data_IF_359549801835
#
_entry.id   IF_359549801835
#
_cell.length_a   1.000
_cell.length_b   1.000
_cell.length_c   1.000
_cell.angle_alpha   90.00
_cell.angle_beta   90.00
_cell.angle_gamma   90.00
#
_symmetry.space_group_name_H-M   'P 1'
#
loop_
_entity.id
_entity.type
_entity.pdbx_description
1 polymer ?
#
# COMPACT_ATOMS: atom_id res chain seq x y z
N UNK A 1 6.12 -4.29 -1.62
CA UNK A 1 5.66 -4.51 -0.30
C UNK A 1 5.98 -2.65 0.23
N UNK A 2 5.67 -2.91 1.83
CA UNK A 2 4.97 -1.47 2.33
C UNK A 2 5.38 -2.01 3.51
N UNK A 3 6.22 -0.71 4.07
CA UNK A 3 6.24 -0.94 6.03
C UNK A 3 5.82 0.81 6.46
N UNK A 4 4.87 0.66 7.10
CA UNK A 4 3.83 1.45 7.87
C UNK A 4 5.02 3.00 8.53
N UNK A 5 4.95 4.06 8.12
CA UNK A 5 5.74 5.08 8.77
C UNK A 5 7.28 4.75 8.14
N UNK A 6 7.48 4.19 7.40
CA UNK A 6 9.41 4.12 6.74
C UNK A 6 9.01 3.88 5.38
N UNK A 7 10.29 4.29 4.44
CA UNK A 7 10.21 4.14 2.76
C UNK A 7 10.67 2.45 3.00
N UNK A 8 9.52 2.07 1.67
CA UNK A 8 9.17 1.17 1.08
C UNK A 8 10.99 0.15 1.05
N UNK A 9 11.19 -0.74 1.57
CA UNK A 9 12.23 -1.69 1.57
C UNK A 9 13.11 -2.44 -0.63
N UNK A 10 14.02 -2.10 -0.54
CA UNK A 10 14.47 -2.58 -1.98
C UNK A 10 14.21 -4.07 -1.99
N UNK A 11 13.80 -4.71 -2.61
CA UNK A 11 13.14 -6.23 -3.05
C UNK A 11 13.61 -6.34 -4.38
N UNK A 12 14.08 -5.92 -4.94
CA UNK A 12 14.85 -6.03 -6.40
C UNK A 12 16.02 -4.67 -6.81
N UNK A 13 16.80 -5.53 -6.66
CA UNK A 13 18.10 -4.55 -6.98
C UNK A 13 18.15 -4.27 -8.65
N UNK A 14 18.91 -2.82 -9.08
CA UNK A 14 19.23 -2.71 -10.20
C UNK A 14 20.73 -3.71 -10.61
N UNK A 15 20.92 -4.02 -10.11
CA UNK A 15 21.79 -5.56 -10.32
C UNK A 15 20.87 -6.56 -11.02
N UNK A 16 19.87 -7.13 -10.19
CA UNK A 16 19.09 -8.10 -10.19
C UNK A 16 18.52 -7.81 -11.51
N UNK A 17 17.98 -6.68 -11.99
CA UNK A 17 16.71 -6.03 -13.29
C UNK A 17 18.02 -6.30 -14.20
N UNK A 18 19.26 -6.07 -14.36
CA UNK A 18 20.26 -6.37 -15.43
C UNK A 18 20.41 -7.88 -15.90
N UNK A 19 20.06 -8.43 -14.60
CA UNK A 19 20.25 -10.30 -14.77
C UNK A 19 19.08 -10.62 -15.04
N UNK A 20 17.98 -9.93 -15.16
CA UNK A 20 17.00 -10.38 -15.54
C UNK A 20 16.75 -10.78 -17.22
N UNK A 21 15.99 -11.55 -17.97
CA UNK A 21 15.63 -12.01 -19.81
C UNK A 21 14.85 -10.88 -19.48
N UNK A 22 15.62 -9.77 -20.88
CA UNK A 22 14.99 -9.00 -22.33
C UNK A 22 13.41 -9.25 -22.09
N UNK A 23 12.62 -8.81 -22.20
CA UNK A 23 11.03 -8.76 -21.61
C UNK A 23 11.05 -8.97 -20.50
N UNK A 24 10.86 -8.71 -19.56
CA UNK A 24 10.47 -9.32 -18.75
C UNK A 24 9.87 -7.80 -17.95
N UNK A 25 8.57 -8.07 -17.21
CA UNK A 25 7.69 -6.72 -16.71
C UNK A 25 8.04 -6.78 -15.33
N UNK A 26 8.02 -6.13 -14.45
CA UNK A 26 7.97 -5.51 -12.94
C UNK A 26 7.14 -4.52 -12.96
N UNK A 27 5.46 -4.92 -12.03
CA UNK A 27 4.80 -3.91 -11.59
C UNK A 27 5.22 -3.40 -10.13
N UNK A 28 5.93 -2.67 -9.91
CA UNK A 28 5.93 -1.96 -8.66
C UNK A 28 5.04 -1.65 -7.75
N UNK A 29 4.56 -1.99 -7.26
CA UNK A 29 3.20 -1.92 -6.51
C UNK A 29 3.44 -0.74 -4.97
N UNK A 30 5.09 -0.70 -4.66
CA UNK A 30 5.57 0.73 -3.88
C UNK A 30 6.01 1.74 -4.41
N UNK A 31 5.92 1.88 -6.25
CA UNK A 31 6.25 2.69 -6.46
C UNK A 31 5.86 4.63 -6.16
N UNK A 32 6.99 5.27 -6.01
CA UNK A 32 7.22 6.54 -5.06
C UNK A 32 7.23 6.45 -3.89
N UNK A 33 7.22 5.20 -3.14
CA UNK A 33 7.83 4.79 -1.80
C UNK A 33 8.39 4.54 -1.29
N UNK A 34 9.11 4.27 -2.15
CA UNK A 34 10.81 3.71 -2.23
C UNK A 34 11.97 4.71 -1.09
N UNK A 35 12.91 4.30 -1.23
CA UNK A 35 14.21 5.24 -0.72
C UNK A 35 14.43 6.39 -1.82
N UNK A 36 14.69 7.59 -1.49
CA UNK A 36 15.58 8.45 -2.15
C UNK A 36 16.42 8.13 -2.80
N UNK A 37 16.53 8.20 -4.40
CA UNK A 37 18.03 8.13 -5.02
C UNK A 37 17.77 9.01 -5.93
N UNK A 38 19.27 10.17 -6.15
CA UNK A 38 19.30 10.71 -7.20
C UNK A 38 18.30 12.08 -7.17
N UNK A 39 17.36 12.35 -6.23
CA UNK A 39 16.20 12.79 -6.10
C UNK A 39 14.82 12.41 -6.53
N UNK A 40 15.34 11.10 -6.84
CA UNK A 40 13.47 10.33 -6.98
C UNK A 40 13.13 9.76 -6.33
N UNK A 41 12.07 9.25 -5.85
CA UNK A 41 11.91 8.50 -5.00
C UNK A 41 11.50 6.74 -5.91
N UNK A 42 12.23 6.18 -5.89
CA UNK A 42 11.55 4.66 -6.62
C UNK A 42 10.28 3.68 -5.48
N UNK A 43 10.38 2.42 -5.82
CA UNK A 43 9.57 1.76 -4.95
C UNK A 43 10.37 0.59 -4.26
N UNK A 44 10.02 -0.61 -4.75
CA UNK A 44 10.67 -2.06 -4.30
C UNK A 44 11.64 -2.44 -5.31
N UNK A 45 12.10 -1.85 -6.42
CA UNK A 45 12.91 -1.16 -7.18
C UNK A 45 13.46 -0.09 -7.25
N UNK A 46 14.72 0.46 -7.00
CA UNK A 46 15.20 1.19 -7.20
C UNK A 46 15.37 2.35 -8.39
N UNK A 47 15.54 1.62 -9.31
CA UNK A 47 14.97 1.82 -10.92
C UNK A 47 13.62 2.17 -10.99
N UNK A 48 12.32 2.12 -10.39
CA UNK A 48 11.31 2.65 -10.38
C UNK A 48 11.10 4.36 -10.79
N UNK A 49 10.43 4.54 -11.49
CA UNK A 49 10.16 5.92 -11.37
C UNK A 49 8.59 6.28 -11.80
N UNK A 50 8.04 6.89 -10.81
CA UNK A 50 6.78 6.72 -10.05
C UNK A 50 6.03 7.36 -11.37
N UNK A 51 4.87 6.87 -11.32
CA UNK A 51 3.80 7.10 -12.34
C UNK A 51 3.87 7.03 -13.80
N UNK A 52 5.13 6.55 -14.20
CA UNK A 52 6.03 6.28 -15.81
C UNK A 52 5.89 4.69 -15.95
N UNK A 53 5.72 4.30 -16.92
CA UNK A 53 6.86 2.95 -17.36
C UNK A 53 7.71 3.09 -18.15
N UNK A 54 8.89 2.65 -17.85
CA UNK A 54 10.20 2.77 -18.32
C UNK A 54 10.65 1.31 -18.87
N UNK A 55 11.50 1.13 -20.06
CA UNK A 55 12.35 0.21 -20.06
C UNK A 55 13.91 0.28 -19.79
N UNK A 56 14.47 -1.07 -18.81
CA UNK A 56 15.58 -0.75 -18.27
C UNK A 56 16.43 -1.94 -18.57
N UNK A 57 17.38 -2.17 -19.56
CA UNK A 57 18.02 -3.74 -20.30
C UNK A 57 16.87 -4.49 -20.66
N UNK A 58 16.11 -3.80 -21.31
CA UNK A 58 14.75 -5.15 -21.93
C UNK A 58 13.83 -5.36 -20.95
N UNK A 59 14.07 -4.62 -20.09
CA UNK A 59 12.90 -5.05 -18.52
C UNK A 59 11.95 -3.88 -18.87
N UNK A 60 10.76 -4.42 -18.60
CA UNK A 60 9.41 -3.34 -18.97
C UNK A 60 9.29 -3.19 -16.81
N UNK A 61 9.41 -1.77 -16.35
CA UNK A 61 9.20 -1.44 -15.16
C UNK A 61 8.06 -0.77 -14.85
N UNK A 62 6.89 -0.62 -14.62
CA UNK A 62 5.79 -0.14 -14.02
C UNK A 62 5.53 0.56 -12.77
N UNK A 63 5.60 2.02 -12.71
CA UNK A 63 5.82 2.39 -11.35
C UNK A 63 4.64 3.15 -11.64
N UNK A 64 3.38 3.00 -11.78
CA UNK A 64 2.03 3.76 -11.30
C UNK A 64 1.83 4.05 -9.98
N UNK A 65 1.61 4.73 -9.15
CA UNK A 65 1.81 5.06 -7.88
C UNK A 65 -0.03 4.87 -7.30
N UNK A 66 -1.06 4.54 -8.21
CA UNK A 66 -2.57 4.75 -7.82
C UNK A 66 -2.89 3.65 -8.80
N UNK A 67 -2.24 2.08 -8.63
CA UNK A 67 -3.20 1.07 -9.24
C UNK A 67 -4.64 0.59 -9.32
N UNK A 68 -5.08 1.01 -7.75
CA UNK A 68 -6.47 0.65 -7.44
C UNK A 68 -7.45 1.52 -8.42
N UNK A 69 -7.14 3.13 -8.79
CA UNK A 69 -7.67 3.69 -9.48
C UNK A 69 -7.68 3.12 -11.23
N UNK A 70 -6.78 2.93 -11.67
CA UNK A 70 -6.97 1.73 -12.91
C UNK A 70 -7.87 0.86 -13.48
N UNK A 71 -8.43 -0.08 -11.74
CA UNK A 71 -9.33 -0.92 -11.20
C UNK A 71 -10.26 -0.76 -10.39
N UNK A 72 -10.97 0.11 -10.58
CA UNK A 72 -11.69 0.72 -9.97
C UNK A 72 -12.80 0.13 -9.20
N UNK A 73 -13.50 -0.79 -10.09
CA UNK A 73 -14.41 -1.41 -9.74
C UNK A 73 -14.43 -1.88 -8.51
N UNK A 74 -13.15 -3.22 -9.28
CA UNK A 74 -13.14 -3.84 -8.18
C UNK A 74 -11.99 -3.48 -7.16
N UNK A 75 -11.60 -2.57 -7.04
CA UNK A 75 -10.84 -1.99 -5.57
C UNK A 75 -11.37 -1.68 -5.10
N UNK A 76 -12.73 -1.04 -5.09
CA UNK A 76 -13.83 0.32 -4.66
C UNK A 76 -14.61 -1.32 -3.88
N UNK A 77 -15.11 -2.56 -4.84
CA UNK A 77 -15.78 -3.10 -3.92
C UNK A 77 -14.69 -4.58 -2.97
N UNK A 78 -13.47 -4.79 -2.96
CA UNK A 78 -13.01 -5.18 -2.07
C UNK A 78 -12.90 -4.53 -0.71
N UNK A 79 -12.48 -2.69 -0.99
CA UNK A 79 -12.31 -1.78 0.10
C UNK A 79 -14.05 -1.79 0.67
N UNK A 80 -15.11 -1.89 -0.02
CA UNK A 80 -16.30 -1.39 0.67
C UNK A 80 -16.67 -2.80 1.79
N UNK A 81 -15.62 -4.36 1.20
CA UNK A 81 -15.97 -5.46 1.95
C UNK A 81 -15.08 -5.10 3.28
N UNK A 82 -14.23 -4.57 3.27
CA UNK A 82 -13.08 -4.89 4.37
C UNK A 82 -13.62 -3.95 5.51
N UNK A 83 -14.71 -2.50 5.28
CA UNK A 83 -15.23 -1.76 5.66
C UNK A 83 -16.44 -2.18 6.56
N UNK A 84 -17.47 -3.02 5.78
CA UNK A 84 -18.20 -4.02 6.36
C UNK A 84 -17.61 -4.73 7.16
N UNK A 85 -16.77 -5.14 6.76
CA UNK A 85 -15.98 -6.44 8.19
C UNK A 85 -15.42 -5.60 9.17
N UNK A 86 -14.97 -4.36 9.44
CA UNK A 86 -14.68 -3.56 10.35
C UNK A 86 -15.96 -3.30 10.99
N UNK A 87 -17.43 -2.53 10.27
CA UNK A 87 -18.47 -2.00 11.06
C UNK A 87 -19.30 -3.42 11.72
N UNK A 88 -18.94 -5.15 12.02
CA UNK A 88 -19.21 -5.82 12.04
C UNK A 88 -18.92 -6.10 13.56
N UNK A 89 -17.65 -5.96 13.52
CA UNK A 89 -16.56 -5.62 14.85
C UNK A 89 -17.47 -4.31 15.91
N UNK A 90 -17.68 -3.27 15.43
CA UNK A 90 -18.19 -1.98 15.93
C UNK A 90 -19.86 -1.76 16.00
N UNK A 91 -20.30 -2.68 15.62
CA UNK A 91 -21.94 -2.08 15.59
C UNK A 91 -22.37 -3.61 15.53
N UNK A 92 -23.70 -3.89 16.85
CA UNK A 92 -24.62 -4.55 17.04
C UNK A 92 -25.28 -5.60 15.88
N UNK A 93 -25.74 -6.41 16.17
CA UNK A 93 -27.04 -7.05 15.10
C UNK A 93 -28.15 -6.21 15.86
N UNK A 94 -28.60 -5.80 16.72
CA UNK A 94 -30.02 -4.33 17.08
C UNK A 94 -29.72 -3.31 16.27
N UNK A 95 -28.13 -3.01 15.46
CA UNK A 95 -27.74 -1.54 15.28
C UNK A 95 -27.13 -0.52 16.42
N UNK A 96 -26.72 -0.84 17.53
CA UNK A 96 -26.24 -0.57 18.16
C UNK A 96 -24.72 -0.50 18.28
N UNK A 97 -23.85 0.70 18.68
CA UNK A 97 -22.83 0.92 18.73
C UNK A 97 -22.12 0.24 19.85
N UNK A 98 -20.78 -0.35 19.95
CA UNK A 98 -20.11 -0.94 20.50
C UNK A 98 -19.23 -1.04 20.14
N UNK A 99 -17.84 0.08 21.04
CA UNK A 99 -16.87 0.30 20.84
C UNK A 99 -15.98 -1.01 22.01
N UNK A 100 -15.41 -2.18 21.62
CA UNK A 100 -15.08 -2.83 22.43
C UNK A 100 -13.14 -2.78 22.13
N UNK A 101 -12.84 -2.46 23.33
CA UNK A 101 -11.18 -1.89 23.24
C UNK A 101 -10.37 -3.90 23.53
N UNK A 102 -11.90 -4.56 24.17
CA UNK A 102 -10.85 -5.97 24.05
C UNK A 102 -10.25 -6.58 22.56
N UNK A 103 -10.91 -6.25 21.60
CA UNK A 103 -10.69 -6.18 20.47
C UNK A 103 -9.33 -5.58 19.50
N UNK A 104 -8.20 -6.39 19.20
CA UNK A 104 -7.29 -5.84 18.84
C UNK A 104 -7.42 -4.82 17.17
N UNK A 105 -8.38 -5.07 16.59
CA UNK A 105 -8.58 -3.65 15.52
C UNK A 105 -9.53 -2.76 16.20
N UNK A 106 -10.26 -3.06 17.07
CA UNK A 106 -10.72 -1.74 17.47
C UNK A 106 -10.10 -0.73 18.50
N UNK A 107 -9.00 -1.48 19.39
CA UNK A 107 -8.08 -0.91 20.15
C UNK A 107 -6.95 0.10 18.95
N UNK A 108 -6.63 -0.85 18.57
CA UNK A 108 -6.17 -0.12 17.01
C UNK A 108 -6.07 0.76 16.16
N UNK A 109 -6.97 1.05 15.65
CA UNK A 109 -7.81 1.92 15.01
C UNK A 109 -8.96 2.95 15.66
N UNK A 110 -8.90 3.04 17.21
CA UNK A 110 -9.23 3.78 18.03
C UNK A 110 -8.11 5.28 17.65
N UNK A 111 -8.28 6.40 17.57
CA UNK A 111 -7.84 7.81 17.76
C UNK A 111 -8.00 8.45 18.79
N UNK A 112 -9.20 8.63 19.01
CA UNK A 112 -9.95 9.58 19.94
C UNK A 112 -11.00 9.12 20.67
N UNK A 113 -11.46 9.27 21.66
CA UNK A 113 -12.45 8.45 22.56
C UNK A 113 -12.89 9.87 23.87
N UNK A 114 -14.00 10.33 24.15
CA UNK A 114 -14.42 11.14 25.03
C UNK A 114 -14.17 12.31 24.92
N UNK A 115 -13.42 13.16 23.58
CA UNK A 115 -12.20 14.34 24.16
C UNK A 115 -10.98 14.05 24.02
N UNK A 116 -10.33 12.83 24.38
CA UNK A 116 -9.17 12.50 24.57
C UNK A 116 -8.78 11.86 23.68
N UNK A 117 -7.56 12.03 23.37
CA UNK A 117 -6.40 10.88 22.35
C UNK A 117 -6.04 10.00 22.65
N UNK A 118 -6.49 8.41 22.30
CA UNK A 118 -5.88 7.19 22.85
C UNK A 118 -4.66 6.97 22.26
N UNK A 119 -4.49 7.49 21.07
CA UNK A 119 -3.41 6.96 20.61
C UNK A 119 -2.19 7.94 20.06
N UNK A 120 -1.64 7.94 20.94
CA UNK A 120 -0.15 8.43 20.39
C UNK A 120 1.08 8.12 18.81
#
# INVERSE_FOLDING_TARGET
>A
ALIPGRPAPTLISAETVRAMKPGSVLVDLAAGRGPEVDGRKGGNCPLTVADQVIVHNGVTIAGHTNLASMVASDASALYARNLLDFMKLIVTKEGVLNIDLADDIVAATLLCRDGEVTRK
#
